data_IF_133962133721
#
_entry.id   IF_133962133721
#
_cell.length_a   1.000
_cell.length_b   1.000
_cell.length_c   1.000
_cell.angle_alpha   90.00
_cell.angle_beta   90.00
_cell.angle_gamma   90.00
#
_symmetry.space_group_name_H-M   'P 1'
#
loop_
_entity.id
_entity.type
_entity.pdbx_description
1 polymer ?
#
# COMPACT_ATOMS: atom_id res chain seq x y z
N UNK A 1 4.42 36.40 -22.02
CA UNK A 1 3.56 35.46 -21.33
C UNK A 1 3.81 35.19 -19.82
N UNK A 2 3.63 36.29 -19.04
CA UNK A 2 4.28 36.26 -17.52
C UNK A 2 3.56 34.41 -16.79
N UNK A 3 4.72 34.39 -16.30
CA UNK A 3 4.26 32.74 -15.77
C UNK A 3 4.19 33.42 -14.33
N UNK A 4 2.57 33.49 -13.72
CA UNK A 4 2.12 33.85 -12.64
C UNK A 4 1.17 33.01 -12.32
N UNK A 5 0.70 31.94 -12.47
CA UNK A 5 -0.87 31.17 -12.08
C UNK A 5 -0.17 29.51 -11.66
N UNK A 6 1.53 29.40 -11.51
CA UNK A 6 1.71 28.07 -11.24
C UNK A 6 1.98 27.57 -9.24
N UNK A 7 1.70 28.89 -8.66
CA UNK A 7 1.92 28.56 -7.09
C UNK A 7 0.44 28.81 -6.34
N UNK A 8 -0.61 28.87 -6.78
CA UNK A 8 -2.21 29.02 -6.23
C UNK A 8 -2.78 27.75 -5.98
N UNK A 9 -2.25 26.67 -6.20
CA UNK A 9 -3.11 25.77 -5.66
C UNK A 9 -2.84 24.24 -5.16
N UNK A 10 -2.01 24.51 -3.83
CA UNK A 10 -2.06 23.51 -3.16
C UNK A 10 -1.62 24.22 -1.56
N UNK A 11 -2.99 24.75 -1.33
CA UNK A 11 -2.61 25.01 0.62
C UNK A 11 -2.24 24.46 1.42
N UNK A 12 -3.27 22.98 1.22
CA UNK A 12 -2.63 22.03 2.38
C UNK A 12 -0.97 21.87 2.21
N UNK A 13 -0.69 21.79 1.13
CA UNK A 13 0.88 21.79 1.38
C UNK A 13 2.29 22.35 1.94
N UNK A 14 1.70 23.70 1.48
CA UNK A 14 2.36 24.53 2.05
C UNK A 14 1.93 25.07 3.84
N UNK A 15 0.55 24.49 4.29
CA UNK A 15 0.00 24.25 5.60
C UNK A 15 1.21 23.19 6.34
N UNK A 16 1.44 22.32 5.72
CA UNK A 16 1.97 20.39 5.76
C UNK A 16 3.59 21.38 5.90
N UNK A 17 4.19 21.98 4.95
CA UNK A 17 5.58 22.61 5.23
C UNK A 17 5.87 23.41 6.22
N UNK A 18 5.19 24.47 6.39
CA UNK A 18 4.83 25.13 7.62
C UNK A 18 4.63 24.94 9.18
N UNK A 19 3.68 23.94 9.26
CA UNK A 19 4.01 23.10 10.28
C UNK A 19 5.03 21.96 10.95
N UNK A 20 5.63 21.48 9.45
CA UNK A 20 7.19 20.73 9.87
C UNK A 20 8.19 21.62 9.89
N UNK A 21 8.35 22.58 9.24
CA UNK A 21 9.43 23.67 9.90
C UNK A 21 9.35 24.05 11.41
N UNK A 22 7.64 23.87 12.00
CA UNK A 22 7.88 23.96 13.39
C UNK A 22 8.12 22.83 14.01
N UNK A 23 8.45 22.01 13.79
CA UNK A 23 8.54 20.21 14.37
C UNK A 23 9.76 19.55 13.83
N UNK A 24 10.40 20.52 13.94
CA UNK A 24 12.12 19.57 13.80
C UNK A 24 12.03 18.89 12.35
N UNK A 25 11.06 19.64 11.19
CA UNK A 25 11.53 19.02 10.11
C UNK A 25 9.84 17.80 9.91
N UNK A 26 10.06 17.13 10.92
CA UNK A 26 8.78 16.19 10.74
C UNK A 26 7.49 16.78 11.11
N UNK A 27 6.74 15.90 9.91
CA UNK A 27 5.64 16.71 9.67
C UNK A 27 4.22 15.63 10.82
N UNK A 28 3.66 16.75 11.68
CA UNK A 28 2.51 16.57 12.55
C UNK A 28 2.15 15.28 12.22
N UNK A 29 1.40 14.19 12.90
CA UNK A 29 0.74 13.02 12.54
C UNK A 29 -0.25 13.53 12.41
N UNK A 30 -0.89 14.87 13.32
CA UNK A 30 -2.49 15.32 13.06
C UNK A 30 -2.67 15.90 11.26
N UNK A 31 -1.46 16.37 10.82
CA UNK A 31 -1.42 16.48 9.61
C UNK A 31 -1.27 15.31 8.91
N UNK A 32 -2.44 15.29 7.42
CA UNK A 32 -2.76 14.12 6.35
C UNK A 32 -3.43 13.17 6.61
N UNK A 33 -3.80 12.33 5.62
CA UNK A 33 -5.01 11.47 5.69
C UNK A 33 -3.94 10.15 6.70
N UNK A 34 -4.76 9.31 7.41
CA UNK A 34 -4.01 8.11 7.64
C UNK A 34 -5.44 7.26 7.98
N UNK A 35 -4.75 5.86 7.19
CA UNK A 35 -5.86 4.78 7.37
C UNK A 35 -6.85 4.41 8.46
N UNK A 36 -8.10 4.65 8.12
CA UNK A 36 -9.36 3.95 8.88
C UNK A 36 -9.53 2.41 8.75
N UNK A 37 -9.69 1.86 10.14
CA UNK A 37 -9.88 0.38 10.19
C UNK A 37 -10.56 -0.05 8.48
N UNK A 38 -11.24 0.78 8.26
CA UNK A 38 -11.95 0.33 6.58
C UNK A 38 -10.98 0.04 5.26
N UNK A 39 -10.38 1.28 5.73
CA UNK A 39 -9.22 1.65 4.18
C UNK A 39 -8.00 0.91 5.01
N UNK A 40 -7.46 0.60 6.08
CA UNK A 40 -6.30 -0.48 6.75
C UNK A 40 -5.89 -1.79 6.04
N UNK A 41 -4.94 -2.20 5.59
CA UNK A 41 -4.55 -2.80 5.35
C UNK A 41 -4.83 -3.75 5.89
N UNK A 42 -4.91 -5.13 5.82
CA UNK A 42 -5.48 -6.36 6.19
C UNK A 42 -4.05 -7.11 6.57
N UNK A 43 -3.55 -7.11 8.05
CA UNK A 43 -2.62 -8.01 8.46
C UNK A 43 -2.42 -8.79 7.65
N UNK A 44 -1.02 -9.45 7.20
CA UNK A 44 -0.42 -10.64 6.66
C UNK A 44 1.16 -10.57 6.46
N UNK A 45 1.59 -11.29 6.94
CA UNK A 45 3.10 -11.91 6.53
C UNK A 45 3.64 -11.58 5.21
N UNK A 46 4.79 -10.80 5.29
CA UNK A 46 5.26 -10.78 4.20
C UNK A 46 5.97 -12.45 3.25
N UNK A 47 6.93 -13.13 4.41
CA UNK A 47 7.33 -14.40 4.40
C UNK A 47 6.07 -15.61 3.89
N UNK A 48 5.09 -15.36 4.70
CA UNK A 48 4.24 -16.11 3.95
C UNK A 48 3.08 -15.95 2.32
N UNK A 49 3.99 -14.74 2.26
CA UNK A 49 3.79 -14.09 0.78
C UNK A 49 4.67 -14.48 -0.24
N UNK A 50 5.79 -14.46 0.00
CA UNK A 50 6.84 -14.46 -0.78
C UNK A 50 6.48 -16.15 -0.83
N UNK A 51 6.47 -17.19 0.08
CA UNK A 51 6.09 -18.68 -0.20
C UNK A 51 4.98 -19.17 -1.44
N UNK A 52 4.48 -18.46 -1.17
CA UNK A 52 3.30 -18.26 -2.07
C UNK A 52 3.76 -17.82 -3.74
N UNK A 53 4.08 -16.97 -3.89
CA UNK A 53 4.42 -16.53 -4.53
C UNK A 53 5.35 -17.06 -5.56
N UNK A 54 6.68 -17.96 -4.85
CA UNK A 54 7.66 -18.75 -5.20
C UNK A 54 7.20 -20.11 -5.44
N UNK A 55 6.03 -20.48 -5.01
CA UNK A 55 4.92 -21.65 -5.59
C UNK A 55 4.42 -21.35 -6.76
N UNK A 56 3.63 -20.31 -6.83
CA UNK A 56 2.99 -19.90 -8.17
C UNK A 56 4.57 -20.02 -9.33
N UNK A 57 5.47 -19.18 -9.04
CA UNK A 57 6.32 -19.08 -10.25
C UNK A 57 7.08 -20.52 -10.47
N UNK A 58 7.25 -21.70 -9.60
CA UNK A 58 7.94 -22.92 -9.74
C UNK A 58 6.91 -23.84 -10.23
N UNK A 59 5.48 -23.52 -10.28
CA UNK A 59 4.64 -24.46 -11.05
C UNK A 59 4.77 -24.07 -11.88
N UNK A 60 4.46 -22.85 -12.43
CA UNK A 60 4.31 -22.29 -13.60
C UNK A 60 6.10 -22.34 -14.93
N UNK A 61 6.79 -22.57 -14.32
CA UNK A 61 7.81 -22.72 -14.83
C UNK A 61 8.14 -24.59 -15.01
N UNK A 62 7.67 -25.34 -14.03
CA UNK A 62 7.99 -26.95 -14.27
C UNK A 62 6.84 -27.44 -14.70
N UNK A 63 5.52 -27.06 -14.97
CA UNK A 63 4.54 -27.70 -15.06
C UNK A 63 4.19 -28.63 -14.08
N UNK A 64 4.47 -28.92 -12.96
CA UNK A 64 4.08 -29.95 -11.83
C UNK A 64 3.64 -28.63 -10.46
N UNK A 65 2.48 -29.56 -10.18
CA UNK A 65 1.62 -28.95 -8.98
C UNK A 65 3.00 -28.72 -7.59
N UNK A 66 2.78 -27.73 -7.17
CA UNK A 66 3.43 -27.07 -6.10
C UNK A 66 2.55 -26.76 -4.55
N UNK A 67 1.18 -27.36 -5.16
CA UNK A 67 0.21 -26.24 -4.14
C UNK A 67 0.24 -24.90 -4.06
N UNK A 68 0.56 -24.22 -5.44
CA UNK A 68 0.41 -22.75 -5.17
C UNK A 68 -0.87 -22.24 -4.71
N UNK A 69 -2.40 -22.81 -5.20
CA UNK A 69 -3.69 -22.40 -5.32
C UNK A 69 -3.86 -22.61 -3.96
N UNK A 70 -3.60 -23.59 -2.78
CA UNK A 70 -3.44 -24.05 -1.55
C UNK A 70 -2.57 -22.31 -0.52
N UNK A 71 -1.32 -22.49 -1.26
CA UNK A 71 -0.43 -21.61 -0.79
C UNK A 71 -1.13 -20.10 -0.40
N UNK A 72 -1.76 -19.68 -1.21
CA UNK A 72 -2.79 -18.27 -1.73
C UNK A 72 -3.56 -18.37 -0.76
N UNK A 73 -4.38 -19.23 -1.20
CA UNK A 73 -6.07 -19.40 0.22
C UNK A 73 -5.47 -19.34 1.14
N UNK A 74 -4.53 -19.84 1.71
CA UNK A 74 -4.02 -19.68 3.48
C UNK A 74 -3.78 -18.39 3.47
N UNK A 75 -3.58 -16.98 2.41
CA UNK A 75 -3.28 -15.88 2.87
C UNK A 75 -4.82 -14.99 3.67
N UNK A 76 -4.31 -14.27 4.67
CA UNK A 76 -5.47 -13.58 5.40
C UNK A 76 -5.72 -12.54 4.43
N UNK A 77 -4.75 -11.79 4.01
CA UNK A 77 -5.57 -10.48 2.62
C UNK A 77 -5.26 -11.17 1.09
N UNK A 78 -5.88 -12.40 0.85
CA UNK A 78 -5.70 -12.91 -0.58
C UNK A 78 -7.61 -12.12 -1.24
N UNK A 79 -7.51 -11.49 -2.62
CA UNK A 79 -8.75 -11.25 -3.08
C UNK A 79 -9.65 -12.51 -3.23
N UNK A 80 -10.66 -12.20 -2.04
CA UNK A 80 -12.00 -12.85 -2.40
C UNK A 80 -12.29 -12.67 -4.19
N UNK A 81 -12.74 -13.29 -4.68
CA UNK A 81 -13.33 -13.68 -6.18
C UNK A 81 -15.23 -13.24 -5.38
N UNK A 82 -15.51 -11.66 -5.73
CA UNK A 82 -16.58 -11.27 -5.47
C UNK A 82 -17.63 -12.69 -5.91
N UNK A 83 -18.18 -13.56 -4.99
CA UNK A 83 -19.13 -14.71 -5.00
C UNK A 83 -20.36 -13.79 -6.07
N UNK A 84 -20.26 -14.23 -7.24
CA UNK A 84 -21.51 -14.22 -8.48
C UNK A 84 -22.54 -14.88 -8.14
#
# INVERSE_FOLDING_TARGET
MTKTDQKAGQPEALATFAASARNDGHKPESIGLGATPETAAIPTSSEAKADAATRVLQEGVTGHDRNADEAIDALPDRTAKARR
#
